data_IF_656034972608
#
_entry.id   IF_656034972608
#
_cell.length_a   1.000
_cell.length_b   1.000
_cell.length_c   1.000
_cell.angle_alpha   90.00
_cell.angle_beta   90.00
_cell.angle_gamma   90.00
#
_symmetry.space_group_name_H-M   'P 1'
#
loop_
_entity.id
_entity.type
_entity.pdbx_description
1 polymer ?
#
# COMPACT_ATOMS: atom_id res chain seq x y z
N UNK A 1 0.54 14.38 7.09
CA UNK A 1 -0.96 14.71 7.80
C UNK A 1 -1.00 14.28 8.83
N UNK A 2 -2.17 15.08 9.85
CA UNK A 2 -1.76 14.13 11.14
C UNK A 2 -2.86 13.27 11.30
N UNK A 3 -2.49 11.93 12.62
CA UNK A 3 -3.16 11.19 12.14
C UNK A 3 -4.74 11.44 12.48
N UNK A 4 -4.81 12.45 13.54
CA UNK A 4 -6.45 12.79 13.66
C UNK A 4 -7.09 13.05 12.58
N UNK A 5 -6.38 13.78 11.25
CA UNK A 5 -6.97 14.62 10.27
C UNK A 5 -7.33 13.16 8.97
N UNK A 6 -6.48 11.95 9.44
CA UNK A 6 -6.86 11.16 8.10
C UNK A 6 -8.00 10.44 9.09
N UNK A 7 -7.66 10.31 10.10
CA UNK A 7 -9.36 9.55 10.85
C UNK A 7 -10.21 9.82 10.42
N UNK A 8 -10.46 11.44 10.68
CA UNK A 8 -11.88 12.45 10.80
C UNK A 8 -12.15 12.68 9.21
N UNK A 9 -10.74 12.29 7.86
CA UNK A 9 -11.37 12.07 6.77
C UNK A 9 -11.78 10.91 6.94
N UNK A 10 -11.34 9.63 7.13
CA UNK A 10 -11.93 8.37 6.52
C UNK A 10 -13.25 7.99 6.96
N UNK A 11 -13.51 8.87 8.75
CA UNK A 11 -14.65 9.08 8.88
C UNK A 11 -15.91 9.20 8.09
N UNK A 12 -15.52 10.67 7.45
CA UNK A 12 -16.01 11.30 6.54
C UNK A 12 -16.68 10.77 5.27
N UNK A 13 -15.70 9.92 4.87
CA UNK A 13 -15.62 8.72 3.61
C UNK A 13 -17.22 7.68 4.15
N UNK A 14 -16.73 7.06 5.04
CA UNK A 14 -17.76 5.99 5.62
C UNK A 14 -19.09 6.93 5.92
N UNK A 15 -19.63 7.81 6.30
CA UNK A 15 -20.77 8.64 6.35
C UNK A 15 -21.03 9.16 5.08
N UNK A 16 -20.44 8.95 3.82
CA UNK A 16 -20.87 9.33 2.76
C UNK A 16 -21.01 7.93 2.15
N UNK A 17 -20.73 7.59 2.21
CA UNK A 17 -20.89 5.39 1.82
C UNK A 17 -22.38 5.40 2.51
N UNK A 18 -22.27 5.99 3.77
CA UNK A 18 -23.37 5.27 4.21
C UNK A 18 -25.02 5.91 3.83
N UNK A 19 -24.44 7.31 3.42
CA UNK A 19 -25.54 8.35 2.94
C UNK A 19 -26.31 7.72 1.25
N UNK A 20 -25.42 6.93 0.50
CA UNK A 20 -25.50 6.61 -0.65
C UNK A 20 -26.17 5.50 -1.06
N UNK A 21 -25.65 4.50 0.57
CA UNK A 21 -26.64 3.31 0.23
C UNK A 21 -27.96 3.31 0.96
N UNK A 22 -28.11 4.64 1.79
CA UNK A 22 -29.84 5.02 1.98
C UNK A 22 -30.44 5.44 0.40
N UNK A 23 -29.85 6.58 0.43
CA UNK A 23 -30.18 7.31 -0.82
C UNK A 23 -30.74 5.60 -2.46
N UNK A 24 -29.35 5.10 -2.35
CA UNK A 24 -29.90 4.13 -3.39
C UNK A 24 -30.77 3.04 -2.85
N UNK A 25 -31.16 2.39 -1.37
CA UNK A 25 -32.01 1.88 -0.88
C UNK A 25 -33.46 2.63 -1.17
N UNK A 26 -33.78 3.57 -1.24
CA UNK A 26 -34.73 5.02 -1.31
C UNK A 26 -35.98 4.80 -2.57
N UNK A 27 -34.33 5.20 -3.64
CA UNK A 27 -34.49 4.82 -4.97
C UNK A 27 -34.95 3.51 -5.46
N UNK A 28 -34.56 2.50 -5.04
CA UNK A 28 -34.88 1.36 -5.29
C UNK A 28 -36.02 0.72 -5.01
N UNK A 29 -36.75 1.53 -3.80
CA UNK A 29 -38.26 1.40 -3.46
C UNK A 29 -39.05 2.14 -4.21
N UNK A 30 -38.66 3.19 -4.47
CA UNK A 30 -39.50 3.93 -5.94
C UNK A 30 -39.44 3.91 -7.43
N UNK A 31 -38.73 2.71 -7.95
CA UNK A 31 -38.49 2.46 -8.93
C UNK A 31 -39.06 0.99 -9.53
N UNK A 32 -39.41 0.16 -10.36
CA UNK A 32 -39.55 -1.03 -10.98
C UNK A 32 -38.69 -1.25 -12.42
N UNK A 33 -38.04 -0.60 -12.29
CA UNK A 33 -37.29 -0.46 -13.79
C UNK A 33 -36.38 -1.07 -13.56
N UNK A 34 -35.92 -2.72 -14.10
CA UNK A 34 -34.52 -4.44 -14.17
C UNK A 34 -33.63 -3.49 -13.76
N UNK A 35 -33.24 -2.58 -14.97
CA UNK A 35 -31.78 -2.15 -15.42
C UNK A 35 -31.43 -1.10 -14.35
N UNK A 36 -32.62 -0.10 -13.56
CA UNK A 36 -32.31 1.01 -12.54
C UNK A 36 -31.95 -0.27 -11.10
N UNK A 37 -32.71 -1.12 -10.79
CA UNK A 37 -32.79 -1.87 -9.62
C UNK A 37 -31.32 -3.18 -10.14
N UNK A 38 -30.83 -3.71 -10.90
CA UNK A 38 -29.73 -4.02 -11.06
C UNK A 38 -28.57 -2.89 -10.91
N UNK A 39 -28.37 -1.81 -11.46
CA UNK A 39 -27.72 -0.92 -10.97
C UNK A 39 -27.26 -0.36 -9.52
N UNK A 40 -28.40 0.25 -8.79
CA UNK A 40 -29.01 0.63 -7.28
C UNK A 40 -28.60 -1.21 -6.58
N UNK A 41 -28.63 -2.05 -7.03
CA UNK A 41 -27.93 -3.90 -5.86
C UNK A 41 -26.63 -3.56 -5.89
N UNK A 42 -25.98 -3.12 -7.21
CA UNK A 42 -24.25 -3.51 -7.61
C UNK A 42 -24.21 -2.12 -6.62
N UNK A 43 -24.82 -1.45 -6.36
CA UNK A 43 -23.73 0.08 -6.01
C UNK A 43 -24.24 -0.07 -4.22
N UNK A 44 -25.37 -0.43 -3.76
CA UNK A 44 -25.55 -0.99 -2.28
C UNK A 44 -24.02 -1.69 -2.04
N UNK A 45 -23.90 -3.28 -2.51
CA UNK A 45 -22.60 -4.01 -2.59
C UNK A 45 -21.58 -3.51 -2.81
N UNK A 46 -21.61 -2.56 -3.47
CA UNK A 46 -20.09 -1.53 -3.50
C UNK A 46 -19.93 -1.06 -2.61
N UNK A 47 -21.07 -0.12 -1.93
CA UNK A 47 -20.66 0.54 -0.60
C UNK A 47 -20.20 -0.15 0.44
N UNK A 48 -21.31 -1.36 0.82
CA UNK A 48 -20.75 -1.91 1.52
C UNK A 48 -19.49 -2.61 2.17
N UNK A 49 -18.63 -2.66 0.87
CA UNK A 49 -17.29 -3.48 0.55
C UNK A 49 -16.29 -2.21 1.09
N UNK A 50 -16.62 -0.71 0.53
CA UNK A 50 -16.15 -0.07 0.69
C UNK A 50 -16.05 0.31 2.19
N UNK A 51 -17.48 0.66 2.99
CA UNK A 51 -17.67 1.04 4.22
C UNK A 51 -16.69 -0.28 5.00
N UNK A 52 -16.37 -1.25 4.85
CA UNK A 52 -15.71 -2.57 5.76
C UNK A 52 -14.30 -1.92 5.16
N UNK A 53 -13.80 -1.51 4.48
CA UNK A 53 -12.60 -1.18 3.84
C UNK A 53 -12.33 -0.11 5.00
N UNK A 54 -12.95 1.11 4.65
CA UNK A 54 -12.46 2.34 5.52
C UNK A 54 -12.80 1.94 6.88
N UNK A 55 -13.88 0.70 7.46
CA UNK A 55 -13.48 0.57 8.47
C UNK A 55 -12.37 -0.29 9.25
N UNK A 56 -12.23 -1.33 8.22
CA UNK A 56 -10.71 -1.52 8.29
C UNK A 56 -9.45 -0.87 8.43
N UNK A 57 -10.01 0.72 7.70
CA UNK A 57 -8.51 1.55 7.88
C UNK A 57 -8.38 1.95 9.07
N UNK A 58 -9.36 2.56 9.88
CA UNK A 58 -10.24 2.93 11.07
C UNK A 58 -9.35 2.21 11.94
N UNK A 59 -9.66 1.28 11.77
CA UNK A 59 -8.91 0.17 13.23
C UNK A 59 -7.47 0.37 13.10
N UNK A 60 -6.88 0.37 11.77
CA UNK A 60 -5.27 -0.07 12.16
C UNK A 60 -5.04 1.94 12.15
N UNK A 61 -5.40 3.13 11.77
CA UNK A 61 -5.12 3.67 12.51
C UNK A 61 -4.94 4.07 13.57
N UNK A 62 -6.19 3.50 14.32
CA UNK A 62 -6.26 3.53 16.02
C UNK A 62 -5.11 2.69 16.82
N UNK A 63 -4.83 1.48 15.89
CA UNK A 63 -3.83 0.65 16.55
C UNK A 63 -2.61 1.29 16.67
N UNK A 64 -1.60 2.20 15.12
CA UNK A 64 -1.04 2.94 15.10
C UNK A 64 -1.05 4.14 15.90
N UNK A 65 -2.03 4.81 16.55
CA UNK A 65 -2.23 5.73 17.14
C UNK A 65 -1.71 5.49 18.67
N UNK A 66 -2.48 4.06 18.85
CA UNK A 66 -2.01 3.68 20.81
C UNK A 66 -0.44 2.90 20.47
N UNK A 67 0.01 2.37 19.45
CA UNK A 67 1.75 2.16 19.64
C UNK A 67 2.42 3.29 19.53
N UNK A 68 2.25 4.43 18.81
CA UNK A 68 3.16 6.22 18.94
C UNK A 68 2.94 6.42 20.25
N UNK A 69 1.78 6.14 20.91
CA UNK A 69 1.31 6.50 22.41
C UNK A 69 2.60 5.56 23.29
N UNK A 70 2.41 4.65 23.45
CA UNK A 70 3.15 3.28 24.12
C UNK A 70 4.47 3.76 23.87
N UNK A 71 5.28 3.65 22.52
CA UNK A 71 6.31 4.15 21.90
C UNK A 71 6.90 5.52 22.90
N UNK A 72 6.04 6.64 22.89
CA UNK A 72 6.16 7.89 23.67
C UNK A 72 6.73 7.71 24.82
N UNK A 73 5.90 6.46 25.71
CA UNK A 73 5.84 6.59 26.88
C UNK A 73 7.45 5.62 27.51
N UNK A 74 7.54 4.53 26.42
CA UNK A 74 9.04 3.74 26.79
C UNK A 74 9.94 4.70 26.42
N UNK A 75 10.07 6.12 25.83
CA UNK A 75 11.37 6.94 25.51
C UNK A 75 11.32 7.89 26.55
N UNK A 76 10.85 8.01 27.91
CA UNK A 76 11.22 9.00 28.88
C UNK A 76 12.62 8.08 29.36
N UNK A 77 13.71 9.11 29.28
CA UNK A 77 15.31 8.58 30.27
C UNK A 77 15.36 9.49 31.16
N UNK A 78 15.07 8.89 32.35
CA UNK A 78 15.08 9.74 33.78
C UNK A 78 14.09 10.33 33.76
N UNK A 79 13.17 9.73 35.02
CA UNK A 79 12.96 10.26 36.35
C UNK A 79 13.02 9.37 37.43
N UNK A 80 14.32 9.62 37.95
CA UNK A 80 14.75 9.20 39.37
C UNK A 80 14.41 9.37 40.54
N UNK A 81 13.61 8.32 40.62
CA UNK A 81 12.98 7.64 41.85
C UNK A 81 13.94 6.47 42.77
N UNK A 82 14.29 7.43 43.79
CA UNK A 82 15.04 6.29 44.89
C UNK A 82 14.31 5.18 45.22
N UNK A 83 14.51 3.75 44.94
CA UNK A 83 14.16 2.81 45.60
C UNK A 83 15.62 1.38 45.44
N UNK A 84 16.09 1.41 46.78
CA UNK A 84 17.03 0.49 46.81
C UNK A 84 16.58 -1.28 47.16
N UNK A 85 16.67 -1.63 45.78
CA UNK A 85 16.51 -3.28 46.11
C UNK A 85 17.36 -3.57 45.44
N UNK A 86 18.38 -3.76 45.72
CA UNK A 86 19.58 -4.85 45.50
C UNK A 86 19.29 -5.99 45.39
N UNK A 87 19.40 -6.97 44.59
CA UNK A 87 19.38 -8.38 44.31
C UNK A 87 20.48 -9.18 45.22
N UNK A 88 20.60 -10.00 46.13
CA UNK A 88 21.50 -10.59 46.75
C UNK A 88 22.98 -11.04 45.86
N UNK A 89 24.10 -11.07 46.62
CA UNK A 89 24.98 -11.59 45.78
C UNK A 89 25.07 -12.73 45.87
N UNK A 90 25.02 -13.53 45.63
CA UNK A 90 25.74 -14.93 45.61
C UNK A 90 26.74 -16.06 45.76
N UNK A 91 27.86 -15.48 46.77
CA UNK A 91 28.90 -15.79 46.87
C UNK A 91 29.09 -17.23 47.60
N UNK A 92 29.30 -18.22 46.91
CA UNK A 92 30.23 -19.19 47.60
C UNK A 92 30.15 -20.42 47.97
N UNK A 93 30.89 -21.49 47.41
CA UNK A 93 31.47 -22.49 48.29
C UNK A 93 30.89 -24.38 47.43
N UNK A 94 32.09 -24.86 47.49
CA UNK A 94 32.04 -26.34 47.38
C UNK A 94 31.89 -27.26 46.09
N UNK A 95 33.28 -27.56 45.35
CA UNK A 95 34.92 -27.71 45.45
C UNK A 95 34.53 -29.77 45.25
N UNK A 96 35.08 -30.29 44.27
CA UNK A 96 35.72 -31.47 44.32
C UNK A 96 36.40 -31.42 42.98
N UNK A 97 37.45 -31.76 43.19
CA UNK A 97 38.82 -32.72 42.31
C UNK A 97 38.11 -32.83 41.36
N UNK A 98 39.27 -32.98 40.04
CA UNK A 98 40.17 -33.86 39.52
C UNK A 98 40.64 -33.05 38.27
N UNK A 99 42.15 -33.51 38.32
CA UNK A 99 43.39 -33.12 37.43
C UNK A 99 43.55 -33.74 36.29
N UNK A 100 45.11 -33.37 35.56
CA UNK A 100 45.21 -33.49 34.54
C UNK A 100 44.66 -33.16 32.62
N UNK A 101 45.44 -32.56 32.31
CA UNK A 101 46.52 -32.54 31.41
C UNK A 101 46.80 -31.74 30.33
N UNK A 102 47.82 -31.09 29.98
CA UNK A 102 48.67 -30.15 28.96
C UNK A 102 47.75 -29.52 28.17
N UNK A 103 48.41 -28.36 27.21
CA UNK A 103 50.13 -28.12 27.30
C UNK A 103 50.26 -27.82 25.45
N UNK A 104 50.86 -26.10 25.71
CA UNK A 104 51.29 -25.27 24.23
C UNK A 104 50.46 -25.32 22.64
N UNK A 105 50.66 -24.16 22.27
CA UNK A 105 51.47 -22.96 21.94
C UNK A 105 51.02 -22.69 20.71
N UNK A 106 50.50 -21.25 20.63
CA UNK A 106 51.62 -20.22 20.11
C UNK A 106 51.16 -20.01 17.98
N UNK A 107 51.06 -18.81 18.32
CA UNK A 107 51.42 -17.75 16.81
C UNK A 107 50.97 -18.47 15.31
N UNK A 108 50.68 -17.55 14.70
CA UNK A 108 50.95 -16.59 13.64
C UNK A 108 49.98 -15.92 12.97
N UNK A 109 50.15 -14.33 12.54
CA UNK A 109 49.46 -13.57 12.08
C UNK A 109 49.73 -13.45 10.19
N UNK A 110 49.38 -12.92 9.59
CA UNK A 110 49.13 -12.77 8.20
C UNK A 110 48.26 -11.76 7.42
N UNK A 111 48.38 -10.74 7.23
CA UNK A 111 47.93 -10.29 6.17
C UNK A 111 48.52 -10.43 5.05
N UNK A 112 47.46 -10.54 3.95
CA UNK A 112 47.32 -10.11 2.30
C UNK A 112 47.77 -10.96 1.31
N UNK A 113 46.30 -10.59 0.47
CA UNK A 113 46.21 -11.12 -0.77
C UNK A 113 46.71 -12.25 -1.78
N UNK A 114 45.69 -12.59 -2.84
CA UNK A 114 45.82 -13.14 -4.09
C UNK A 114 45.91 -14.69 -3.93
N UNK A 115 44.59 -15.00 -4.31
CA UNK A 115 44.33 -16.26 -5.52
C UNK A 115 43.10 -16.61 -5.89
N UNK A 116 43.15 -16.93 -7.36
CA UNK A 116 41.48 -17.22 -7.62
C UNK A 116 40.61 -18.74 -6.77
N UNK A 117 40.05 -18.55 -6.64
CA UNK A 117 39.12 -19.53 -5.90
C UNK A 117 37.40 -19.26 -6.37
N UNK A 118 36.84 -19.70 -7.26
CA UNK A 118 35.11 -19.88 -7.61
C UNK A 118 34.70 -20.58 -6.01
N UNK A 119 34.19 -19.73 -5.12
CA UNK A 119 33.90 -20.19 -3.72
C UNK A 119 32.26 -20.04 -4.44
N UNK A 120 31.90 -21.13 -4.70
CA UNK A 120 30.76 -21.41 -4.60
C UNK A 120 29.91 -21.72 -2.84
N UNK A 121 29.01 -20.30 -2.74
CA UNK A 121 27.99 -20.58 -1.68
C UNK A 121 27.27 -21.48 -1.89
N UNK A 122 27.24 -22.42 -0.81
CA UNK A 122 25.98 -23.26 -0.49
C UNK A 122 24.47 -22.49 -0.42
N UNK A 123 23.44 -23.29 -1.45
CA UNK A 123 22.21 -22.60 -1.12
C UNK A 123 21.71 -22.67 -0.05
N UNK A 124 21.12 -21.15 0.38
CA UNK A 124 20.51 -21.22 2.44
C UNK A 124 19.46 -22.20 1.75
N UNK A 125 19.60 -22.88 3.31
CA UNK A 125 18.55 -24.13 3.36
C UNK A 125 17.41 -23.30 3.63
N UNK A 126 16.37 -23.61 3.22
CA UNK A 126 15.16 -23.01 3.28
C UNK A 126 14.26 -22.85 5.05
N UNK A 127 14.88 -23.39 6.03
CA UNK A 127 14.41 -23.85 7.13
C UNK A 127 15.71 -23.15 8.52
N UNK A 128 16.13 -22.23 7.69
CA UNK A 128 17.13 -21.30 8.72
C UNK A 128 16.17 -20.30 9.15
N UNK A 129 16.08 -20.86 10.81
CA UNK A 129 15.49 -19.81 11.72
C UNK A 129 15.50 -18.12 12.00
N UNK A 130 15.11 -17.57 11.48
CA UNK A 130 15.05 -15.73 11.28
C UNK A 130 15.49 -14.94 12.64
N UNK A 131 17.17 -14.51 12.23
CA UNK A 131 17.71 -14.34 13.62
C UNK A 131 16.64 -13.11 13.92
N UNK A 132 17.01 -12.46 15.25
CA UNK A 132 16.67 -11.82 15.87
C UNK A 132 16.93 -10.16 15.06
N UNK A 133 15.35 -9.53 14.58
CA UNK A 133 15.88 -8.16 13.93
C UNK A 133 14.74 -8.21 12.30
N UNK A 134 14.04 -9.36 11.87
CA UNK A 134 14.07 -9.97 11.03
C UNK A 134 12.45 -8.45 10.69
N UNK A 135 12.51 -8.03 9.83
CA UNK A 135 11.62 -6.87 9.80
C UNK A 135 10.28 -7.83 9.10
N UNK A 136 8.76 -6.98 9.24
CA UNK A 136 8.05 -8.13 8.92
C UNK A 136 8.01 -7.90 7.39
N UNK A 137 8.07 -9.48 6.52
CA UNK A 137 7.62 -9.17 4.98
C UNK A 137 6.66 -8.58 5.15
N UNK A 138 6.69 -7.08 3.85
CA UNK A 138 5.63 -6.78 3.54
C UNK A 138 5.08 -7.83 2.27
N UNK A 139 3.47 -8.24 2.50
CA UNK A 139 2.51 -8.90 1.71
C UNK A 139 3.03 -8.68 0.45
N UNK A 140 3.42 -9.42 -0.47
CA UNK A 140 3.99 -9.28 -1.83
C UNK A 140 2.25 -9.65 -2.78
N UNK A 141 1.69 -9.04 -3.19
CA UNK A 141 0.63 -8.98 -3.92
C UNK A 141 0.95 -9.53 -5.75
N UNK A 142 0.29 -10.52 -6.44
CA UNK A 142 0.45 -10.43 -7.74
C UNK A 142 -0.80 -9.53 -8.12
N UNK A 143 -0.09 -8.99 -9.25
CA UNK A 143 -0.90 -7.97 -10.38
C UNK A 143 -2.25 -8.67 -10.87
N UNK A 144 -2.11 -10.27 -11.18
CA UNK A 144 -3.39 -11.12 -11.40
C UNK A 144 -4.79 -11.08 -9.63
N UNK A 145 -3.44 -10.81 -8.85
CA UNK A 145 -4.74 -11.09 -7.69
C UNK A 145 -5.38 -9.30 -7.68
N UNK A 146 -4.50 -8.24 -7.62
CA UNK A 146 -5.09 -7.05 -7.51
C UNK A 146 -6.05 -6.45 -8.78
N UNK A 147 -6.22 -7.65 -10.02
CA UNK A 147 -6.65 -7.18 -10.82
C UNK A 147 -8.21 -7.81 -10.66
N UNK A 148 -8.56 -8.68 -10.03
CA UNK A 148 -9.74 -9.67 -9.49
C UNK A 148 -10.79 -8.79 -8.57
N UNK A 149 -11.70 -9.10 -9.41
CA UNK A 149 -13.04 -8.44 -9.15
C UNK A 149 -13.20 -8.26 -6.98
N UNK A 150 -13.13 -9.57 -6.95
CA UNK A 150 -13.52 -9.88 -5.47
C UNK A 150 -11.87 -10.13 -4.93
N UNK A 151 -10.83 -9.11 -4.65
CA UNK A 151 -9.63 -9.06 -4.63
C UNK A 151 -10.20 -8.47 -2.84
N UNK A 152 -9.90 -8.89 -1.59
CA UNK A 152 -9.59 -8.90 -0.25
C UNK A 152 -8.46 -7.72 -0.12
N UNK A 153 -7.92 -7.47 -0.75
CA UNK A 153 -6.72 -6.43 -0.52
C UNK A 153 -7.40 -5.30 -1.76
N UNK A 154 -8.24 -4.30 -0.66
CA UNK A 154 -8.86 -3.17 -1.42
C UNK A 154 -8.01 -2.27 -1.58
N UNK A 155 -7.23 -2.27 -0.70
CA UNK A 155 -6.20 -0.97 -0.50
C UNK A 155 -4.89 -0.87 -1.74
N UNK A 156 -4.33 -2.19 -1.71
CA UNK A 156 -3.28 -2.21 -2.90
C UNK A 156 -3.40 -2.24 -4.15
N UNK A 157 -5.17 -2.70 -4.45
CA UNK A 157 -6.01 -2.82 -5.44
C UNK A 157 -5.91 -1.19 -5.79
N UNK A 158 -6.27 -0.12 -4.78
CA UNK A 158 -7.00 1.01 -5.09
C UNK A 158 -5.69 1.87 -5.60
N UNK A 159 -4.23 1.53 -4.92
CA UNK A 159 -3.14 2.34 -5.50
C UNK A 159 -2.75 1.91 -6.54
N UNK A 160 -2.71 0.31 -6.96
CA UNK A 160 -2.59 0.10 -8.48
C UNK A 160 -3.33 0.43 -9.53
N UNK A 161 -4.78 0.69 -9.02
CA UNK A 161 -5.58 1.26 -10.36
C UNK A 161 -5.64 2.89 -10.48
N UNK A 162 -4.90 3.23 -9.32
CA UNK A 162 -4.93 4.82 -9.58
C UNK A 162 -4.03 4.92 -10.42
N UNK A 163 -2.88 4.58 -10.30
CA UNK A 163 -1.44 4.39 -11.09
C UNK A 163 -1.65 4.26 -12.83
N UNK A 164 -2.58 2.87 -12.82
CA UNK A 164 -2.75 2.32 -14.47
C UNK A 164 -3.95 3.38 -14.83
N UNK A 165 -5.01 4.20 -14.29
CA UNK A 165 -5.73 4.76 -14.58
C UNK A 165 -5.22 6.46 -14.86
N UNK A 166 -4.24 6.73 -14.35
CA UNK A 166 -3.28 8.05 -14.12
C UNK A 166 -2.63 7.60 -15.84
N UNK A 167 -2.05 6.43 -15.89
CA UNK A 167 -1.13 6.47 -17.34
C UNK A 167 -1.85 5.89 -18.41
N UNK A 168 -3.30 5.65 -17.92
CA UNK A 168 -4.07 5.33 -19.27
C UNK A 168 -4.39 7.14 -19.60
N UNK A 169 -4.36 7.71 -18.89
CA UNK A 169 -4.99 8.85 -19.38
C UNK A 169 -4.35 9.98 -19.73
N UNK A 170 -2.77 9.63 -19.20
CA UNK A 170 -1.41 10.30 -19.76
C UNK A 170 -1.66 9.94 -21.44
N UNK A 171 -1.43 8.76 -21.89
CA UNK A 171 -1.75 8.46 -23.36
C UNK A 171 -3.07 8.67 -23.80
N UNK A 172 -3.46 8.45 -23.55
CA UNK A 172 -5.21 9.26 -24.22
C UNK A 172 -4.92 10.56 -24.22
N UNK A 173 -4.51 11.44 -23.17
CA UNK A 173 -4.40 12.92 -23.85
C UNK A 173 -2.95 12.88 -24.75
N UNK A 174 -2.28 12.44 -24.77
CA UNK A 174 -1.17 12.35 -25.90
C UNK A 174 -1.88 12.15 -27.44
N UNK A 175 -2.53 11.19 -26.95
CA UNK A 175 -3.08 10.21 -28.76
C UNK A 175 -3.92 11.50 -28.79
N UNK A 176 -4.97 12.02 -28.12
CA UNK A 176 -5.73 13.50 -28.68
C UNK A 176 -5.51 14.43 -28.98
N UNK A 177 -4.06 14.71 -28.76
CA UNK A 177 -3.14 15.67 -29.04
C UNK A 177 -2.44 15.68 -30.37
N UNK A 178 -2.08 14.24 -30.94
CA UNK A 178 -1.33 13.65 -31.67
C UNK A 178 -3.02 13.68 -33.47
N UNK A 179 -4.33 13.27 -32.44
CA UNK A 179 -5.40 13.47 -33.69
C UNK A 179 -5.30 15.18 -34.11
N UNK A 180 -5.57 16.00 -32.69
CA UNK A 180 -5.77 16.97 -33.01
C UNK A 180 -4.55 18.14 -33.97
N UNK A 181 -3.56 17.43 -33.98
CA UNK A 181 -2.46 17.76 -35.37
C UNK A 181 -2.91 17.30 -36.36
N UNK A 182 -3.31 16.14 -36.61
CA UNK A 182 -3.81 15.68 -37.66
C UNK A 182 -4.98 16.19 -38.56
N UNK A 183 -6.02 16.51 -38.11
CA UNK A 183 -7.12 17.56 -38.09
C UNK A 183 -6.76 18.73 -39.02
N UNK A 184 -5.52 19.62 -38.08
CA UNK A 184 -5.47 20.63 -38.57
C UNK A 184 -4.44 20.25 -39.93
N UNK A 185 -3.24 19.18 -40.06
CA UNK A 185 -2.86 19.42 -41.23
C UNK A 185 -3.95 18.87 -42.52
N UNK A 186 -4.51 18.21 -42.32
CA UNK A 186 -5.70 17.51 -43.23
C UNK A 186 -7.18 18.92 -43.71
N UNK A 187 -6.65 19.87 -42.75
CA UNK A 187 -7.69 21.41 -43.22
C UNK A 187 -6.56 22.24 -43.92
N UNK A 188 -5.38 22.22 -43.74
CA UNK A 188 -4.12 22.83 -44.53
C UNK A 188 -4.48 22.05 -45.89
N UNK A 189 -4.41 20.75 -46.21
CA UNK A 189 -4.44 20.36 -47.09
C UNK A 189 -5.52 20.08 -47.67
N UNK A 190 -6.60 20.75 -47.39
CA UNK A 190 -8.62 20.64 -48.03
C UNK A 190 -8.74 19.12 -47.98
N UNK A 191 -8.11 18.61 -47.72
CA UNK A 191 -9.08 16.68 -47.35
C UNK A 191 -9.99 16.75 -47.01
N UNK A 192 -11.38 16.73 -46.98
CA UNK A 192 -12.58 16.97 -46.01
C UNK A 192 -12.80 15.64 -45.38
N UNK A 193 -12.61 14.78 -46.23
CA UNK A 193 -12.48 13.42 -45.87
C UNK A 193 -12.07 12.95 -44.79
N UNK A 194 -10.85 12.92 -44.75
CA UNK A 194 -9.59 12.88 -43.74
C UNK A 194 -9.75 13.71 -42.60
N UNK A 195 -10.42 14.85 -42.49
CA UNK A 195 -10.32 15.89 -41.58
C UNK A 195 -11.49 15.25 -40.54
N UNK A 196 -12.76 14.94 -41.40
CA UNK A 196 -13.87 14.11 -40.91
C UNK A 196 -13.90 13.20 -40.05
N UNK A 197 -13.27 11.87 -40.71
CA UNK A 197 -12.63 10.90 -39.61
C UNK A 197 -11.76 11.37 -39.01
N UNK A 198 -10.62 12.20 -39.09
CA UNK A 198 -10.01 12.56 -37.50
C UNK A 198 -10.61 13.24 -36.52
N UNK A 199 -12.11 14.13 -36.76
CA UNK A 199 -12.55 14.73 -35.95
C UNK A 199 -13.19 13.50 -35.58
N UNK A 200 -14.21 12.37 -35.71
CA UNK A 200 -14.40 11.77 -35.39
C UNK A 200 -13.58 11.31 -34.16
N UNK A 201 -12.38 10.14 -34.46
CA UNK A 201 -11.62 9.66 -33.52
C UNK A 201 -10.75 10.73 -32.06
N UNK A 202 -11.17 12.63 -32.54
CA UNK A 202 -10.99 13.28 -31.60
C UNK A 202 -12.26 13.45 -30.17
N UNK A 203 -13.29 13.08 -31.19
CA UNK A 203 -14.55 12.87 -30.17
C UNK A 203 -14.59 11.78 -29.39
N UNK A 204 -13.98 10.27 -29.97
CA UNK A 204 -14.32 9.47 -29.46
C UNK A 204 -12.86 9.27 -28.23
N UNK A 205 -11.69 9.86 -28.48
CA UNK A 205 -10.97 10.15 -27.36
C UNK A 205 -11.22 10.55 -26.56
N UNK A 206 -11.83 12.40 -26.63
CA UNK A 206 -12.88 13.24 -25.67
C UNK A 206 -13.06 12.45 -24.78
N UNK A 207 -14.10 11.31 -24.83
CA UNK A 207 -14.96 10.32 -24.26
C UNK A 207 -14.37 9.51 -23.55
N UNK A 208 -13.42 8.65 -24.20
CA UNK A 208 -12.15 7.87 -23.43
C UNK A 208 -11.82 8.95 -22.29
N UNK A 209 -11.31 9.93 -22.28
CA UNK A 209 -10.91 11.20 -21.51
C UNK A 209 -11.64 11.27 -20.21
N UNK A 210 -12.61 11.36 -20.56
CA UNK A 210 -13.66 12.06 -19.75
C UNK A 210 -14.00 10.59 -18.66
N UNK A 211 -14.01 9.06 -19.38
CA UNK A 211 -14.16 7.97 -18.58
C UNK A 211 -13.51 7.43 -17.35
N UNK A 212 -12.00 7.69 -17.96
CA UNK A 212 -10.50 8.02 -17.53
C UNK A 212 -10.97 8.73 -16.01
N UNK A 213 -10.90 9.96 -16.56
CA UNK A 213 -10.90 11.05 -15.29
C UNK A 213 -11.96 10.55 -14.18
N UNK A 214 -13.13 10.17 -14.81
CA UNK A 214 -14.23 9.69 -13.64
C UNK A 214 -13.49 8.72 -12.93
N UNK A 215 -13.22 7.73 -13.83
CA UNK A 215 -12.66 6.40 -12.94
C UNK A 215 -11.54 6.97 -11.92
N UNK A 216 -10.98 7.67 -12.32
CA UNK A 216 -9.58 7.97 -11.65
C UNK A 216 -10.03 9.14 -10.02
N UNK A 217 -10.83 9.88 -10.44
CA UNK A 217 -11.75 10.41 -9.91
C UNK A 217 -12.68 9.43 -8.33
N UNK A 218 -13.21 8.10 -8.77
CA UNK A 218 -13.82 7.02 -8.14
C UNK A 218 -12.72 6.38 -7.01
N UNK A 219 -11.56 6.31 -7.57
CA UNK A 219 -10.38 5.54 -6.81
C UNK A 219 -9.54 6.00 -6.02
N UNK A 220 -9.57 7.47 -6.40
CA UNK A 220 -9.31 8.95 -5.35
C UNK A 220 -10.03 9.06 -4.25
N UNK A 221 -11.50 8.98 -4.46
CA UNK A 221 -12.10 9.27 -3.62
C UNK A 221 -11.89 7.83 -2.43
N UNK A 222 -11.25 6.56 -2.81
CA UNK A 222 -11.47 5.65 -2.00
C UNK A 222 -10.04 5.37 -1.79
N UNK A 223 -8.93 6.37 -2.07
CA UNK A 223 -7.86 6.38 -1.32
C UNK A 223 -7.71 6.56 -0.04
N UNK A 224 -7.06 5.96 0.99
CA UNK A 224 -6.77 6.65 2.07
C UNK A 224 -5.14 6.24 2.15
N UNK A 225 -4.26 7.54 2.26
CA UNK A 225 -3.00 7.98 2.63
C UNK A 225 -2.38 7.19 3.48
N UNK A 226 -2.04 6.20 4.16
CA UNK A 226 -1.15 6.05 5.02
C UNK A 226 -0.38 5.70 5.13
N UNK A 227 0.23 5.41 4.30
CA UNK A 227 1.68 5.06 4.08
C UNK A 227 2.99 6.03 3.99
N UNK A 228 2.61 7.22 4.74
CA UNK A 228 3.33 8.26 4.67
C UNK A 228 4.63 8.16 6.31
N UNK A 229 4.06 6.85 7.11
CA UNK A 229 4.39 7.03 8.14
C UNK A 229 5.91 5.60 8.24
N UNK A 230 6.14 4.68 7.06
CA UNK A 230 6.79 3.91 7.23
C UNK A 230 8.03 4.08 6.05
N UNK A 231 7.78 5.17 5.14
CA UNK A 231 8.91 5.23 4.22
C UNK A 231 9.56 6.53 4.49
N UNK A 232 9.80 7.25 5.88
CA UNK A 232 11.03 7.66 6.51
C UNK A 232 11.72 7.61 6.88
N UNK A 233 11.97 5.78 6.91
CA UNK A 233 13.23 5.32 7.83
C UNK A 233 13.87 4.45 6.40
N UNK A 234 14.44 5.00 5.22
CA UNK A 234 15.25 4.45 4.31
C UNK A 234 16.50 5.00 3.75
#
# INVERSE_FOLDING_TARGET
MNVDETVANVQRKIDREKALINAANAMRQSTNNPAVLSRLDGQIRDGHRNIEYFESKLRDLDMQRTQASMDSMSLQPGAKNNNPLTPPPKDGWNGYMDQDQGGYGDSQGGYSNLSGGQQLMPPRAPYAPQGPGAQPKRPNYSKLDLIRYDTPHLGPRIQLMLSQLEFKLSVEKQYKDGIEKMVRLYQMEGDRKSKTDAEAKRIESNQKIQLLKQSLKRYEDLHVDIDTADDRDA
#
